data_IF_397832335622
#
_entry.id   IF_397832335622
#
_cell.length_a   1.000
_cell.length_b   1.000
_cell.length_c   1.000
_cell.angle_alpha   90.00
_cell.angle_beta   90.00
_cell.angle_gamma   90.00
#
_symmetry.space_group_name_H-M   'P 1'
#
loop_
_entity.id
_entity.type
_entity.pdbx_description
1 polymer ?
#
# COMPACT_ATOMS: atom_id res chain seq x y z
N UNK A 1 24.01 -18.24 1.37
CA UNK A 1 22.30 -18.61 2.21
C UNK A 1 21.63 -18.88 1.08
N UNK A 2 20.74 -19.29 1.41
CA UNK A 2 19.60 -20.10 0.48
C UNK A 2 18.49 -19.02 0.28
N UNK A 3 18.02 -18.84 -1.18
CA UNK A 3 17.21 -17.52 -1.16
C UNK A 3 16.22 -17.98 -0.64
N UNK A 4 15.39 -18.80 -0.15
CA UNK A 4 14.24 -18.77 0.61
C UNK A 4 14.73 -18.14 2.07
N UNK A 5 15.45 -18.69 2.28
CA UNK A 5 15.93 -18.84 3.97
C UNK A 5 15.78 -16.71 4.10
N UNK A 6 16.53 -16.37 2.84
CA UNK A 6 16.86 -15.23 2.85
C UNK A 6 15.61 -14.03 3.36
N UNK A 7 15.06 -14.53 2.19
CA UNK A 7 13.34 -13.87 2.15
C UNK A 7 12.42 -14.07 2.90
N UNK A 8 12.35 -15.06 3.43
CA UNK A 8 11.19 -15.57 4.36
C UNK A 8 11.57 -14.45 5.77
N UNK A 9 13.31 -14.61 6.29
CA UNK A 9 13.76 -13.58 7.27
C UNK A 9 13.22 -12.18 6.88
N UNK A 10 13.68 -11.72 5.94
CA UNK A 10 13.15 -10.80 5.67
C UNK A 10 11.88 -10.35 5.91
N UNK A 11 10.46 -10.64 5.59
CA UNK A 11 9.29 -10.31 5.56
C UNK A 11 9.39 -10.72 6.94
N UNK A 12 9.94 -11.44 7.51
CA UNK A 12 9.49 -11.86 9.20
C UNK A 12 9.69 -10.36 9.78
N UNK A 13 10.96 -9.91 9.57
CA UNK A 13 11.61 -8.73 10.44
C UNK A 13 11.09 -7.29 9.96
N UNK A 14 9.79 -7.41 8.71
CA UNK A 14 9.54 -6.21 8.56
C UNK A 14 8.76 -5.06 9.12
N UNK A 15 8.69 -4.08 9.69
CA UNK A 15 7.94 -3.28 10.23
C UNK A 15 7.07 -2.89 9.93
N UNK A 16 6.85 -2.80 8.80
CA UNK A 16 4.89 -2.34 8.36
C UNK A 16 4.84 -4.19 7.72
N UNK A 17 3.21 -4.42 7.61
CA UNK A 17 2.58 -4.96 6.73
C UNK A 17 1.32 -4.16 6.04
N UNK A 18 1.43 -4.39 4.78
CA UNK A 18 0.46 -3.73 4.15
C UNK A 18 -0.42 -4.54 3.17
N UNK A 19 -1.65 -4.78 3.28
CA UNK A 19 -2.39 -5.52 3.08
C UNK A 19 -3.37 -4.57 1.95
N UNK A 20 -3.80 -4.72 0.72
CA UNK A 20 -4.44 -4.21 -0.55
C UNK A 20 -5.70 -5.04 -0.55
N UNK A 21 -6.87 -4.67 -0.20
CA UNK A 21 -8.54 -5.27 -0.11
C UNK A 21 -9.05 -4.93 -0.64
N UNK A 22 -9.17 -4.07 -1.26
CA UNK A 22 -10.13 -2.98 -2.44
C UNK A 22 -8.72 -2.77 -3.44
N UNK A 23 -9.38 -2.73 -4.89
CA UNK A 23 -8.76 -2.35 -5.99
C UNK A 23 -10.53 -2.19 -6.74
N UNK A 24 -10.77 -1.34 -7.04
CA UNK A 24 -11.64 -1.59 -8.01
C UNK A 24 -11.46 -0.73 -9.13
N UNK A 25 -11.84 -0.71 -10.00
CA UNK A 25 -10.96 -0.09 -11.90
C UNK A 25 -12.56 0.50 -12.58
N UNK A 26 -13.20 1.38 -12.80
CA UNK A 26 -14.42 2.23 -13.25
C UNK A 26 -13.72 2.80 -14.84
N UNK A 27 -14.58 2.93 -15.82
CA UNK A 27 -14.44 4.25 -16.58
C UNK A 27 -14.26 5.46 -16.15
N UNK A 28 -14.39 5.95 -15.31
CA UNK A 28 -14.48 7.25 -14.47
C UNK A 28 -13.33 7.17 -13.54
N UNK A 29 -13.76 6.42 -12.78
CA UNK A 29 -12.96 6.58 -11.35
C UNK A 29 -12.13 5.26 -11.22
N UNK A 30 -11.61 5.39 -9.83
CA UNK A 30 -10.68 3.83 -9.37
C UNK A 30 -10.43 4.37 -7.92
N UNK A 31 -11.15 3.25 -7.30
CA UNK A 31 -11.33 3.00 -5.58
C UNK A 31 -10.10 2.32 -4.93
N UNK A 32 -9.40 2.20 -4.28
CA UNK A 32 -7.74 1.65 -3.48
C UNK A 32 -8.34 1.56 -2.31
N UNK A 33 -8.47 0.27 -1.76
CA UNK A 33 -8.16 0.32 -0.06
C UNK A 33 -7.41 -0.74 0.47
N UNK A 34 -7.47 -0.42 2.00
CA UNK A 34 -6.46 -1.29 2.47
C UNK A 34 -6.26 -1.38 4.15
N UNK A 35 -5.34 -2.19 4.72
CA UNK A 35 -5.09 -1.70 5.65
C UNK A 35 -2.77 -1.76 5.95
N UNK A 36 -3.11 -0.82 7.11
CA UNK A 36 -1.52 -0.98 7.30
C UNK A 36 -2.11 -1.77 8.58
N UNK A 37 -0.99 -2.43 8.79
CA UNK A 37 0.07 -2.81 10.10
C UNK A 37 1.06 -2.59 10.43
N UNK A 38 1.29 -1.80 12.18
CA UNK A 38 2.76 -1.39 12.78
C UNK A 38 3.09 -2.47 13.12
N UNK A 39 4.13 -3.45 12.91
CA UNK A 39 4.84 -4.48 13.56
C UNK A 39 5.67 -3.44 14.27
N UNK A 40 5.86 -2.24 14.47
CA UNK A 40 7.00 -2.12 15.78
C UNK A 40 6.62 -2.02 17.05
N UNK A 41 7.38 -1.17 18.08
CA UNK A 41 7.10 -1.49 19.40
C UNK A 41 6.78 0.16 19.94
N UNK A 42 6.38 0.74 18.54
CA UNK A 42 6.24 2.07 18.87
C UNK A 42 4.75 2.53 18.08
N UNK A 43 4.01 3.60 18.55
CA UNK A 43 3.18 4.28 17.49
C UNK A 43 3.88 4.91 16.25
N UNK A 44 3.57 4.76 14.73
CA UNK A 44 3.52 5.61 14.15
C UNK A 44 2.60 6.14 12.78
N UNK A 45 3.13 6.97 12.28
CA UNK A 45 2.41 7.66 11.02
C UNK A 45 3.03 7.29 9.72
N UNK A 46 2.08 6.29 8.83
CA UNK A 46 2.48 5.96 7.46
C UNK A 46 2.25 6.66 6.56
N UNK A 47 3.28 7.03 5.40
CA UNK A 47 2.63 7.69 4.32
C UNK A 47 2.94 6.78 2.93
N UNK A 48 1.82 6.33 2.39
CA UNK A 48 1.71 5.38 1.29
C UNK A 48 1.47 6.34 0.13
N UNK A 49 2.44 6.06 -0.94
CA UNK A 49 2.63 6.35 -2.11
C UNK A 49 1.90 5.62 -3.07
N UNK A 50 0.82 5.59 -3.82
CA UNK A 50 0.47 4.64 -4.46
C UNK A 50 0.06 5.18 -5.98
N UNK A 51 0.69 4.39 -6.90
CA UNK A 51 0.67 4.70 -8.48
C UNK A 51 0.18 4.05 -8.97
N UNK A 52 -0.91 4.64 -9.88
CA UNK A 52 -1.86 4.00 -10.76
C UNK A 52 -0.98 3.79 -12.08
N UNK A 53 -1.44 2.45 -12.71
CA UNK A 53 -1.02 2.47 -13.78
C UNK A 53 -1.75 1.74 -15.06
N UNK A 54 -1.59 2.62 -16.71
CA UNK A 54 -2.43 2.14 -17.59
C UNK A 54 -1.79 0.72 -18.09
N UNK A 55 -2.31 0.42 -18.90
CA UNK A 55 -2.34 -1.28 -20.17
C UNK A 55 -0.44 -1.72 -20.29
N UNK A 56 -0.11 -0.14 -20.17
CA UNK A 56 1.22 -0.27 -20.69
C UNK A 56 2.31 -0.01 -19.92
N UNK A 57 1.40 -0.16 -18.69
CA UNK A 57 2.25 0.24 -17.37
C UNK A 57 2.87 1.98 -17.23
N UNK A 58 2.27 2.38 -17.49
CA UNK A 58 3.03 3.76 -17.02
C UNK A 58 1.57 4.20 -16.45
N UNK A 59 2.57 5.40 -15.35
CA UNK A 59 1.99 5.77 -14.59
C UNK A 59 0.85 6.87 -14.81
N UNK A 60 -0.14 6.71 -14.21
CA UNK A 60 -1.25 7.88 -14.66
C UNK A 60 -1.88 8.93 -14.01
N UNK A 61 -1.55 8.16 -12.30
CA UNK A 61 -1.94 8.84 -11.29
C UNK A 61 -0.91 8.75 -10.19
N UNK A 62 -0.63 9.53 -9.11
CA UNK A 62 0.03 9.36 -7.57
C UNK A 62 -0.88 9.78 -6.76
N UNK A 63 -1.44 8.69 -5.80
CA UNK A 63 -2.35 9.69 -4.52
C UNK A 63 -1.44 8.83 -3.39
N UNK A 64 -1.66 10.12 -2.54
CA UNK A 64 -0.48 10.18 -0.91
C UNK A 64 -1.87 9.89 -0.12
N UNK A 65 -1.69 8.49 0.89
CA UNK A 65 -2.59 8.66 1.70
C UNK A 65 -1.56 8.62 2.94
N UNK A 66 -1.78 9.30 3.98
CA UNK A 66 -1.48 9.16 5.59
C UNK A 66 -2.24 8.40 6.10
N UNK A 67 -1.43 7.56 7.33
CA UNK A 67 -2.44 6.37 8.09
C UNK A 67 -1.80 6.12 9.41
N UNK A 68 -2.27 6.99 10.31
CA UNK A 68 -1.83 7.08 11.66
C UNK A 68 -2.18 8.26 12.58
N UNK A 69 -1.78 8.47 13.73
CA UNK A 69 -0.79 7.62 14.24
C UNK A 69 -1.14 6.02 14.26
N UNK A 70 -1.05 4.95 13.93
CA UNK A 70 -0.96 3.14 14.10
C UNK A 70 -0.28 3.08 15.18
N UNK A 71 -1.01 2.65 16.05
CA UNK A 71 -0.47 1.93 17.82
C UNK A 71 0.04 0.78 17.32
N UNK A 72 1.31 0.41 18.29
CA UNK A 72 1.72 -0.72 18.58
C UNK A 72 1.17 -2.02 18.19
N UNK A 73 1.86 -3.03 17.14
CA UNK A 73 0.80 -4.34 16.64
C UNK A 73 -0.48 -4.13 16.30
N UNK A 74 -0.66 -2.71 16.05
CA UNK A 74 -2.26 -2.60 15.35
C UNK A 74 -2.25 -2.07 14.11
N UNK A 75 -3.46 -2.01 13.42
CA UNK A 75 -3.45 -2.11 12.58
C UNK A 75 -4.70 -1.07 12.15
N UNK A 76 -4.81 -0.11 11.14
CA UNK A 76 -5.74 0.59 10.89
C UNK A 76 -5.87 0.61 8.64
N UNK A 77 -6.98 1.50 8.73
CA UNK A 77 -7.68 1.13 7.00
C UNK A 77 -7.64 2.19 6.98
N UNK A 78 -6.71 2.46 4.98
CA UNK A 78 -6.55 3.25 4.15
C UNK A 78 -7.82 3.49 3.04
N UNK A 79 -8.01 4.00 2.64
CA UNK A 79 -8.80 3.95 0.94
C UNK A 79 -8.89 5.57 0.44
N UNK A 80 -9.00 5.29 -0.92
CA UNK A 80 -8.94 6.61 -1.26
C UNK A 80 -9.56 6.07 -2.94
N UNK A 81 -10.47 7.45 -2.93
CA UNK A 81 -11.14 7.45 -4.47
C UNK A 81 -10.40 8.32 -5.46
N UNK A 82 -9.85 8.19 -6.64
CA UNK A 82 -9.96 8.71 -7.86
C UNK A 82 -10.49 9.21 -8.72
N UNK A 83 -10.66 10.14 -8.93
CA UNK A 83 -11.15 10.09 -10.73
C UNK A 83 -10.52 9.98 -12.17
N UNK A 84 -9.50 8.87 -11.50
CA UNK A 84 -8.80 8.12 -12.59
C UNK A 84 -9.14 7.22 -13.54
N UNK A 85 -10.27 7.01 -14.35
CA UNK A 85 -10.69 6.05 -14.82
C UNK A 85 -9.76 5.34 -16.02
N UNK A 86 -9.65 4.10 -16.34
CA UNK A 86 -8.95 3.42 -17.05
C UNK A 86 -7.72 3.13 -16.77
N UNK A 87 -7.42 2.97 -15.52
CA UNK A 87 -6.38 2.16 -14.73
C UNK A 87 -6.57 0.50 -15.08
N UNK A 88 -5.26 0.15 -14.79
CA UNK A 88 -5.08 -1.42 -15.22
C UNK A 88 -4.40 -2.38 -14.09
N UNK A 89 -3.20 -1.24 -13.60
CA UNK A 89 -2.47 -1.91 -12.12
C UNK A 89 -2.44 -0.65 -10.77
N UNK A 90 -1.83 -0.77 -9.93
CA UNK A 90 -1.05 -0.20 -9.08
C UNK A 90 0.34 -0.70 -8.19
N UNK A 91 0.84 0.22 -8.10
CA UNK A 91 2.43 -0.38 -7.42
C UNK A 91 2.48 0.60 -6.48
N UNK A 92 3.13 0.39 -5.45
CA UNK A 92 3.31 1.19 -3.97
C UNK A 92 4.82 1.52 -3.64
N UNK A 93 5.29 2.57 -3.55
CA UNK A 93 6.69 3.17 -2.80
C UNK A 93 6.73 2.49 -1.61
N UNK A 94 8.37 2.31 -1.55
CA UNK A 94 8.86 1.35 0.03
C UNK A 94 8.09 2.63 0.97
N UNK A 95 7.41 1.62 2.30
CA UNK A 95 7.10 2.22 3.81
C UNK A 95 8.38 1.94 4.14
N UNK A 96 8.10 3.24 5.36
CA UNK A 96 9.47 3.51 6.46
C UNK A 96 8.59 3.85 7.33
#
# INVERSE_FOLDING_TARGET
TDSLVYFNDRSEKAPVKVIVSQFSRGATETVVGGTIENLTATAKTYALSIELLDKSGNVVATEAVKVGPVAPKAKERFSFTTAKGGVYGMRYKPIT
#
